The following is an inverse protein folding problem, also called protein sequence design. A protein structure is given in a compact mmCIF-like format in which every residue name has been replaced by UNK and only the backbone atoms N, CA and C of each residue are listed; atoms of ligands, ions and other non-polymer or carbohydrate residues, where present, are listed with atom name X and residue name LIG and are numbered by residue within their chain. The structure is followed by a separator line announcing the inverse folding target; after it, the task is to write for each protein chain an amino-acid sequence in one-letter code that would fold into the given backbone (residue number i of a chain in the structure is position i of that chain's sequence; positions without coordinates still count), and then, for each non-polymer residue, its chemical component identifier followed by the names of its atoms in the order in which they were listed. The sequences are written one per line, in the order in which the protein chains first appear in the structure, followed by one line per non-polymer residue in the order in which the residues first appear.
data_IF_700076670974
#
_entry.id   IF_700076670974
#
_cell.length_a   1.000
_cell.length_b   1.000
_cell.length_c   1.000
_cell.angle_alpha   90.00
_cell.angle_beta   90.00
_cell.angle_gamma   90.00
#
_symmetry.space_group_name_H-M   'P 1'
#
loop_
_entity.id
_entity.type
_entity.pdbx_description
1 polymer ?
#
# COMPACT_ATOMS: atom_id res chain seq x y z
N UNK A 1 7.97 -14.31 -0.61
CA UNK A 1 9.46 -13.67 0.11
C UNK A 1 9.07 -12.47 0.25
N UNK A 2 8.83 -11.58 0.46
CA UNK A 2 8.83 -10.04 0.63
C UNK A 2 10.55 -9.65 0.55
N UNK A 3 10.69 -9.98 -0.13
CA UNK A 3 12.56 -10.30 -0.38
C UNK A 3 12.79 -8.70 -1.22
N UNK A 4 13.46 -7.85 -0.93
CA UNK A 4 14.02 -6.60 -1.72
C UNK A 4 12.70 -5.59 -2.33
N UNK A 5 12.11 -5.06 -0.91
CA UNK A 5 11.78 -3.70 -1.02
C UNK A 5 11.99 -2.62 0.10
N UNK A 6 13.39 -1.88 0.00
CA UNK A 6 13.76 -1.43 0.68
C UNK A 6 12.89 -0.42 1.59
N UNK A 7 11.92 0.29 1.06
CA UNK A 7 10.37 0.97 1.70
C UNK A 7 9.70 -0.34 2.87
N UNK A 8 10.28 -1.22 2.41
CA UNK A 8 8.71 -1.69 3.69
C UNK A 8 9.60 -2.06 5.11
N UNK A 9 11.13 -2.20 4.67
CA UNK A 9 11.68 -2.26 6.09
C UNK A 9 12.09 -0.95 6.72
N UNK A 10 12.20 0.55 5.93
CA UNK A 10 12.36 1.46 6.34
C UNK A 10 11.33 2.29 7.36
N UNK A 11 11.75 3.13 8.64
CA UNK A 11 10.99 3.60 9.45
C UNK A 11 9.78 4.72 8.55
N UNK A 12 8.40 4.13 8.27
CA UNK A 12 7.61 5.05 7.90
C UNK A 12 7.16 5.72 8.37
N UNK A 13 7.53 6.74 10.09
CA UNK A 13 7.03 7.24 10.91
C UNK A 13 8.12 8.20 10.74
N UNK A 14 9.16 8.49 10.28
CA UNK A 14 10.31 8.78 9.95
C UNK A 14 11.34 9.12 8.87
N UNK A 15 10.51 9.10 7.76
CA UNK A 15 10.98 9.39 6.27
C UNK A 15 9.89 10.14 5.40
N UNK A 16 10.39 11.55 5.51
CA UNK A 16 9.91 13.10 5.14
C UNK A 16 10.48 12.79 3.38
N UNK A 17 9.52 12.71 2.63
CA UNK A 17 10.05 13.43 1.62
C UNK A 17 10.06 14.75 0.58
N UNK A 18 11.33 14.85 0.19
CA UNK A 18 11.63 16.01 -0.53
C UNK A 18 10.22 16.57 -1.07
N UNK A 19 9.98 17.92 -1.35
CA UNK A 19 9.07 18.60 -2.13
C UNK A 19 9.37 17.96 -3.66
N UNK A 20 10.62 17.75 -4.30
CA UNK A 20 10.53 17.62 -5.76
C UNK A 20 10.30 16.24 -5.39
N UNK A 21 10.74 15.12 -5.02
CA UNK A 21 9.93 13.77 -5.09
C UNK A 21 8.39 13.60 -4.75
N UNK A 22 8.04 14.77 -3.93
CA UNK A 22 6.47 14.53 -3.40
C UNK A 22 5.64 14.94 -4.62
N UNK A 23 6.51 16.08 -5.53
CA UNK A 23 5.72 16.34 -6.22
C UNK A 23 5.93 15.31 -7.74
N UNK A 24 6.72 14.73 -7.61
CA UNK A 24 6.94 13.47 -9.04
C UNK A 24 5.54 12.90 -8.92
N UNK A 25 5.38 12.09 -7.70
CA UNK A 25 4.43 11.37 -7.61
C UNK A 25 2.84 11.81 -7.51
N UNK A 26 2.73 13.08 -7.54
CA UNK A 26 1.47 13.64 -7.63
C UNK A 26 1.48 14.66 -8.74
N UNK A 27 2.34 15.01 -10.16
CA UNK A 27 2.46 15.49 -10.86
C UNK A 27 2.48 14.41 -12.34
N UNK A 28 2.37 13.46 -12.00
CA UNK A 28 2.09 12.29 -13.44
C UNK A 28 0.69 11.71 -13.43
N UNK A 29 -0.27 12.16 -12.17
CA UNK A 29 -1.63 12.15 -12.07
C UNK A 29 -2.28 13.04 -12.64
N UNK A 30 -3.13 13.01 -12.93
CA UNK A 30 -3.94 14.40 -13.58
C UNK A 30 -4.32 15.40 -12.46
N UNK A 31 -4.52 16.85 -12.35
CA UNK A 31 -5.12 17.25 -11.50
C UNK A 31 -6.43 17.16 -11.52
N UNK A 32 -6.81 16.48 -9.84
CA UNK A 32 -8.22 16.27 -9.48
C UNK A 32 -8.77 17.23 -9.49
N UNK A 33 -9.84 17.97 -10.84
CA UNK A 33 -10.88 19.20 -10.39
C UNK A 33 -11.85 18.84 -9.84
N UNK A 34 -12.36 17.64 -9.55
CA UNK A 34 -13.68 17.64 -9.07
C UNK A 34 -13.91 17.64 -7.60
N UNK A 35 -12.47 16.94 -7.09
CA UNK A 35 -12.59 17.00 -5.91
C UNK A 35 -11.67 18.25 -5.11
N UNK A 36 -12.56 19.51 -4.76
CA UNK A 36 -11.50 20.49 -4.27
C UNK A 36 -12.04 20.64 -3.20
N UNK A 37 -11.11 20.59 -1.69
CA UNK A 37 -11.50 20.49 -0.55
C UNK A 37 -11.62 22.07 0.12
N UNK A 38 -12.71 22.52 0.08
CA UNK A 38 -13.28 23.56 0.88
C UNK A 38 -13.38 23.71 2.18
N UNK A 39 -12.52 23.85 3.20
CA UNK A 39 -12.61 23.27 4.34
C UNK A 39 -13.70 24.33 5.06
N UNK A 40 -14.58 24.16 6.18
CA UNK A 40 -15.92 24.59 6.96
C UNK A 40 -15.44 26.18 7.26
N UNK A 41 -15.58 27.50 6.87
CA UNK A 41 -15.62 28.58 6.79
C UNK A 41 -16.12 29.20 8.19
N UNK A 42 -15.06 28.91 9.26
CA UNK A 42 -15.12 29.31 10.65
C UNK A 42 -15.74 30.51 10.79
N UNK A 43 -17.16 30.96 11.23
CA UNK A 43 -17.54 32.27 11.17
C UNK A 43 -16.49 33.33 12.08
N UNK A 44 -16.58 34.37 12.01
CA UNK A 44 -15.75 35.63 12.60
C UNK A 44 -15.98 35.17 14.59
N UNK A 45 -15.58 34.27 14.65
CA UNK A 45 -15.36 33.97 16.90
C UNK A 45 -13.81 34.37 16.72
N UNK A 46 -13.85 35.03 17.73
CA UNK A 46 -12.06 35.26 18.26
C UNK A 46 -11.73 33.74 18.96
N UNK A 47 -11.14 33.17 17.99
CA UNK A 47 -10.08 31.78 18.22
C UNK A 47 -8.72 32.25 19.23
N UNK A 48 -8.80 31.66 19.69
CA UNK A 48 -7.61 31.51 20.31
C UNK A 48 -6.47 31.23 19.15
N UNK A 49 -5.03 31.61 19.60
CA UNK A 49 -3.83 31.52 18.65
C UNK A 49 -3.38 29.95 18.73
N UNK A 50 -3.54 29.58 19.80
CA UNK A 50 -3.36 28.09 19.69
C UNK A 50 -4.56 27.22 19.14
N UNK A 51 -5.76 27.02 19.12
CA UNK A 51 -6.96 27.32 18.40
C UNK A 51 -6.63 26.84 16.81
N UNK A 52 -6.13 28.00 16.30
CA UNK A 52 -5.58 28.45 15.15
C UNK A 52 -4.58 27.56 14.87
N UNK A 53 -3.39 27.69 14.90
CA UNK A 53 -2.48 26.76 14.82
C UNK A 53 -2.88 25.32 14.72
N UNK A 54 -3.77 24.75 15.65
CA UNK A 54 -4.28 23.60 15.36
C UNK A 54 -5.08 23.13 14.48
N UNK A 55 -5.69 24.19 13.93
CA UNK A 55 -6.99 24.17 12.84
C UNK A 55 -5.91 24.03 11.78
N UNK A 56 -5.11 24.81 11.51
CA UNK A 56 -4.23 24.74 10.31
C UNK A 56 -3.56 23.42 9.81
N UNK A 57 -3.17 22.97 11.39
CA UNK A 57 -2.24 21.55 11.11
C UNK A 57 -3.29 20.80 11.16
N UNK A 58 -4.43 20.89 11.52
CA UNK A 58 -5.48 19.60 10.76
C UNK A 58 -5.98 19.91 9.36
N UNK A 59 -6.02 21.34 8.57
CA UNK A 59 -6.36 21.60 7.53
C UNK A 59 -5.25 21.05 6.81
N UNK A 60 -3.84 21.32 6.77
CA UNK A 60 -2.69 20.91 5.94
C UNK A 60 -2.87 19.16 6.26
N UNK A 61 -3.22 18.46 7.06
CA UNK A 61 -3.12 16.84 7.19
C UNK A 61 -4.40 16.77 6.14
N UNK A 62 -5.67 17.25 5.96
CA UNK A 62 -7.01 16.51 5.11
C UNK A 62 -6.27 17.30 3.48
N UNK A 63 -6.01 18.12 3.51
CA UNK A 63 -5.08 18.86 2.46
C UNK A 63 -4.75 17.86 1.79
N UNK A 64 -3.13 17.30 2.62
CA UNK A 64 -2.17 16.02 2.27
C UNK A 64 -3.30 14.80 1.80
N UNK A 65 -3.91 14.52 2.83
CA UNK A 65 -4.92 13.22 2.54
C UNK A 65 -5.65 13.52 1.13
N UNK A 66 -6.71 14.90 0.43
CA UNK A 66 -6.68 14.83 -0.74
C UNK A 66 -5.91 14.62 -1.72
N UNK A 67 -4.97 14.99 -1.22
CA UNK A 67 -3.65 15.06 -2.42
C UNK A 67 -3.51 13.36 -2.63
N UNK A 68 -3.75 12.16 -1.88
CA UNK A 68 -3.44 10.54 -1.69
C UNK A 68 -4.54 10.10 -2.81
N UNK A 69 -5.47 10.66 -2.79
CA UNK A 69 -6.53 9.93 -3.43
C UNK A 69 -6.93 10.35 -5.22
N UNK A 70 -5.49 11.20 -5.38
CA UNK A 70 -5.39 11.44 -7.02
C UNK A 70 -4.53 9.89 -7.61
N UNK A 71 -3.30 9.49 -7.29
CA UNK A 71 -2.66 8.10 -7.37
C UNK A 71 -4.01 7.21 -7.49
N UNK A 72 -4.90 7.25 -6.60
CA UNK A 72 -5.98 5.87 -6.28
C UNK A 72 -6.87 6.06 -7.84
N UNK A 73 -7.43 7.50 -7.85
CA UNK A 73 -7.98 7.44 -9.28
C UNK A 73 -7.37 7.32 -10.33
N UNK A 74 -6.38 7.78 -10.57
CA UNK A 74 -5.52 7.96 -11.50
C UNK A 74 -5.08 5.92 -11.71
N UNK A 75 -4.34 5.16 -10.75
CA UNK A 75 -4.50 3.98 -10.95
C UNK A 75 -5.84 3.32 -11.80
N UNK A 76 -6.76 3.10 -11.29
CA UNK A 76 -8.51 3.22 -11.07
C UNK A 76 -8.47 2.83 -12.35
N UNK A 77 -8.57 4.45 -13.03
CA UNK A 77 -8.71 4.88 -14.65
C UNK A 77 -7.72 4.17 -15.26
N UNK A 78 -6.50 4.14 -15.26
CA UNK A 78 -5.54 3.69 -16.18
C UNK A 78 -5.95 1.84 -16.36
N UNK A 79 -6.18 0.95 -14.94
CA UNK A 79 -6.24 -0.05 -15.00
C UNK A 79 -7.69 -0.18 -15.54
N UNK A 80 -8.65 0.58 -15.35
CA UNK A 80 -10.04 -0.01 -16.52
C UNK A 80 -9.98 1.06 -17.53
N UNK A 81 -9.57 1.65 -18.11
CA UNK A 81 -9.56 2.29 -19.13
C UNK A 81 -8.41 1.97 -20.25
N UNK A 82 -7.06 1.59 -19.62
CA UNK A 82 -5.91 2.02 -20.51
C UNK A 82 -5.63 0.38 -20.77
N UNK A 83 -5.74 -0.13 -22.39
CA UNK A 83 -5.95 -1.35 -22.68
C UNK A 83 -4.77 -1.63 -22.47
N UNK A 84 -4.10 -2.19 -20.88
CA UNK A 84 -2.62 -1.98 -21.27
C UNK A 84 -2.53 -3.97 -20.78
N UNK A 85 -1.68 -4.45 -21.50
CA UNK A 85 -1.38 -6.11 -21.37
C UNK A 85 -0.52 -6.09 -19.96
N UNK A 86 -0.95 -7.76 -19.44
CA UNK A 86 -0.89 -8.31 -17.92
C UNK A 86 0.35 -7.46 -17.61
N UNK A 87 1.90 -7.37 -18.29
CA UNK A 87 2.68 -6.88 -17.88
C UNK A 87 3.08 -5.49 -17.34
N UNK A 88 2.35 -4.60 -18.30
CA UNK A 88 2.48 -3.92 -18.21
C UNK A 88 1.62 -2.82 -16.49
N UNK A 89 0.24 -3.74 -16.26
CA UNK A 89 -0.95 -3.66 -15.36
C UNK A 89 0.67 -4.36 -14.13
N UNK A 90 1.38 -5.52 -13.95
CA UNK A 90 1.88 -5.56 -12.74
C UNK A 90 3.25 -4.49 -12.33
N UNK A 91 3.54 -4.22 -13.28
CA UNK A 91 4.81 -3.19 -12.85
C UNK A 91 4.17 -1.66 -12.54
N UNK A 92 3.06 -1.68 -13.38
CA UNK A 92 2.10 -0.20 -12.80
C UNK A 92 1.84 -0.19 -11.06
N UNK A 93 1.23 -1.57 -11.33
CA UNK A 93 0.66 -1.88 -9.57
C UNK A 93 1.91 -1.66 -8.55
N UNK A 94 2.99 -2.27 -9.45
CA UNK A 94 4.45 -2.16 -8.17
C UNK A 94 4.75 -0.73 -8.05
N UNK A 95 4.62 0.25 -9.23
CA UNK A 95 5.03 1.60 -9.00
C UNK A 95 4.21 2.07 -8.25
N UNK A 96 2.71 1.56 -8.52
CA UNK A 96 1.85 2.53 -7.84
C UNK A 96 1.92 2.14 -6.25
N UNK A 97 2.03 1.15 -6.09
CA UNK A 97 2.15 0.52 -4.61
C UNK A 97 3.41 1.56 -3.81
N UNK A 98 4.31 1.71 -4.42
CA UNK A 98 5.44 2.04 -3.89
C UNK A 98 5.06 3.50 -3.90
N UNK A 99 4.52 4.27 -4.75
CA UNK A 99 4.37 5.55 -4.87
C UNK A 99 3.49 5.84 -3.78
N UNK A 100 2.24 5.07 -3.24
CA UNK A 100 1.60 5.17 -2.21
C UNK A 100 1.91 5.08 -0.26
N UNK A 101 2.81 4.01 -0.63
CA UNK A 101 4.18 3.70 0.39
C UNK A 101 4.60 5.05 1.15
N UNK A 102 5.38 5.39 -0.22
CA UNK A 102 6.34 6.73 -0.24
C UNK A 102 5.33 8.06 0.78
N UNK A 103 4.41 8.24 -0.03
CA UNK A 103 3.14 9.38 -0.01
C UNK A 103 2.97 9.12 1.23
N UNK A 104 1.99 7.91 1.79
CA UNK A 104 1.59 8.21 3.30
C UNK A 104 2.75 7.70 4.62
N UNK A 105 4.02 7.28 4.11
CA UNK A 105 5.36 7.41 4.86
C UNK A 105 5.70 9.22 5.46
N UNK A 106 5.67 10.06 4.05
CA UNK A 106 5.65 11.45 4.38
C UNK A 106 4.82 11.96 5.17
N UNK A 107 2.92 11.76 4.75
CA UNK A 107 2.34 12.63 5.52
C UNK A 107 2.26 11.47 7.00
N UNK A 108 2.63 10.38 7.10
CA UNK A 108 3.41 10.09 8.94
C UNK A 108 4.02 10.80 9.17
N UNK A 109 5.31 11.17 8.69
CA UNK A 109 6.17 11.76 9.21
C UNK A 109 6.18 13.17 9.58
N UNK A 110 5.11 13.68 8.63
CA UNK A 110 4.73 15.36 8.73
C UNK A 110 3.55 14.80 10.30
N UNK A 111 3.07 14.05 10.75
CA UNK A 111 2.24 14.06 11.75
C UNK A 111 2.85 13.90 12.67
N UNK A 112 3.91 12.98 12.72
CA UNK A 112 4.93 12.60 13.89
C UNK A 112 5.63 14.02 14.07
N UNK A 113 6.00 14.67 13.28
CA UNK A 113 6.94 16.05 13.59
C UNK A 113 5.95 16.96 14.43
N UNK A 114 4.41 17.09 13.78
CA UNK A 114 3.40 17.96 14.10
C UNK A 114 3.26 17.63 15.93
N UNK A 115 2.95 16.45 16.01
CA UNK A 115 2.91 15.68 17.73
C UNK A 115 4.00 16.15 18.16
N UNK A 116 5.44 15.93 18.02
CA UNK A 116 6.70 15.76 18.59
C UNK A 116 6.25 18.01 19.00
N UNK A 117 6.73 18.42 17.65
CA UNK A 117 5.97 19.79 18.06
C UNK A 117 5.76 20.50 18.92
N UNK A 118 4.11 20.01 19.36
CA UNK A 118 3.43 20.62 19.62
C UNK A 118 3.50 19.59 21.57
N UNK A 119 4.22 18.99 21.40
CA UNK A 119 4.65 18.22 23.01
C UNK A 119 5.19 19.05 23.71
N UNK A 120 6.65 19.63 22.98
CA UNK A 120 7.84 20.15 23.53
C UNK A 120 7.30 21.71 23.41
N UNK A 121 5.93 22.35 22.81
CA UNK A 121 5.36 23.28 22.69
C UNK A 121 5.62 24.24 24.35
N UNK A 122 5.31 23.47 25.29
CA UNK A 122 4.48 23.82 26.31
C UNK A 122 5.96 23.17 27.57
N UNK A 123 6.62 22.73 27.31
CA UNK A 123 7.72 21.98 28.18
C UNK A 123 8.90 23.89 28.55
N UNK A 124 9.09 24.02 29.91
CA UNK A 124 10.37 24.49 30.08
C UNK A 124 11.81 23.61 29.94
N UNK A 125 12.54 24.35 28.92
CA UNK A 125 13.79 23.56 28.69
C UNK A 125 14.08 22.41 27.51
N UNK A 126 14.87 22.65 26.78
CA UNK A 126 15.06 21.53 26.05
C UNK A 126 15.38 20.17 26.00
N UNK A 127 14.83 19.51 26.83
CA UNK A 127 14.69 18.08 26.26
C UNK A 127 14.57 16.77 25.33
N UNK A 128 15.67 16.66 25.20
CA UNK A 128 15.80 15.48 24.09
C UNK A 128 14.91 14.49 24.14
N UNK A 129 14.49 13.93 23.02
CA UNK A 129 13.32 13.16 23.19
C UNK A 129 13.31 11.51 23.94
N UNK A 130 11.99 11.34 24.69
CA UNK A 130 12.32 10.26 25.29
C UNK A 130 11.85 8.69 24.05
N UNK A 131 12.54 7.65 24.63
CA UNK A 131 12.63 6.49 23.62
C UNK A 131 11.54 5.20 23.17
N UNK A 132 11.07 5.42 22.28
CA UNK A 132 10.66 3.89 21.93
C UNK A 132 9.14 3.39 23.07
N UNK A 133 7.88 4.42 22.00
CA UNK A 133 6.63 4.26 21.92
C UNK A 133 6.26 2.37 21.80
N UNK A 134 5.40 1.88 22.63
CA UNK A 134 5.31 0.30 22.36
C UNK A 134 4.24 0.65 21.12
N UNK A 135 4.41 -0.17 20.19
CA UNK A 135 4.11 -0.61 19.05
C UNK A 135 2.60 -1.55 18.82
N UNK A 136 1.72 0.03 19.01
CA UNK A 136 0.54 -1.27 18.53
C UNK A 136 0.11 -0.67 16.88
N UNK A 137 0.87 -2.07 15.91
CA UNK A 137 0.34 -2.07 15.02
C UNK A 137 -1.22 -2.63 14.81
N UNK A 138 -1.57 -1.47 13.58
CA UNK A 138 -2.62 -1.93 12.90
C UNK A 138 -3.07 -3.46 12.18
N UNK A 139 -2.11 -4.41 11.92
CA UNK A 139 -1.94 -5.62 11.00
C UNK A 139 -0.41 -6.59 11.57
N UNK A 140 -0.84 -7.22 12.65
CA UNK A 140 1.07 -7.70 12.48
C UNK A 140 1.86 -8.20 11.26
N UNK A 141 2.91 -7.91 11.25
CA UNK A 141 3.83 -8.30 10.41
C UNK A 141 3.83 -9.48 10.11
N UNK A 142 3.62 -10.46 10.74
CA UNK A 142 3.78 -11.46 11.02
C UNK A 142 2.77 -12.34 10.26
N UNK A 143 1.23 -11.73 10.50
CA UNK A 143 0.49 -12.02 9.75
C UNK A 143 0.15 -11.64 8.45
N UNK A 144 0.77 -10.82 8.17
CA UNK A 144 0.64 -10.63 6.64
C UNK A 144 1.61 -11.57 6.00
N UNK A 145 3.30 -11.50 6.38
CA UNK A 145 3.99 -12.86 6.22
C UNK A 145 3.44 -14.47 6.18
N UNK A 146 2.46 -14.46 7.04
CA UNK A 146 2.32 -15.95 6.68
C UNK A 146 0.82 -15.79 5.48
N UNK A 147 0.41 -14.90 5.08
CA UNK A 147 -0.59 -14.61 4.20
C UNK A 147 -0.09 -14.94 2.94
N UNK A 148 1.05 -14.03 2.99
CA UNK A 148 1.99 -14.19 1.83
C UNK A 148 2.27 -15.67 1.59
N UNK A 149 2.84 -16.19 2.55
CA UNK A 149 2.87 -18.10 2.41
C UNK A 149 2.43 -18.25 2.04
N UNK A 150 1.05 -18.59 2.94
CA UNK A 150 -0.33 -19.01 2.20
C UNK A 150 -0.71 -18.74 0.55
N UNK A 151 -0.82 -18.09 0.16
CA UNK A 151 -1.09 -17.52 -1.01
C UNK A 151 -0.55 -18.39 -1.72
N UNK A 152 1.29 -18.34 -1.86
CA UNK A 152 2.02 -18.86 -2.42
C UNK A 152 2.00 -20.47 -2.74
N UNK A 153 1.51 -21.14 -0.99
CA UNK A 153 1.42 -22.39 -1.18
C UNK A 153 -0.04 -22.69 -2.28
N UNK A 154 -0.87 -22.25 -2.06
CA UNK A 154 -2.07 -22.47 -2.61
C UNK A 154 -1.63 -22.32 -4.07
N UNK A 155 -1.29 -21.00 -4.42
CA UNK A 155 -0.62 -21.29 -6.53
C UNK A 155 0.41 -22.30 -6.57
N UNK A 156 0.89 -22.87 -5.66
CA UNK A 156 2.13 -24.32 -6.11
C UNK A 156 1.11 -25.49 -5.98
N UNK A 157 -0.12 -25.55 -5.31
CA UNK A 157 -0.83 -26.70 -5.34
C UNK A 157 -2.00 -26.70 -6.61
N UNK A 158 -2.38 -25.50 -6.92
CA UNK A 158 -2.92 -25.28 -8.17
C UNK A 158 -2.56 -25.39 -9.43
N UNK A 159 -1.03 -25.85 -9.70
CA UNK A 159 -0.30 -25.39 -10.45
C UNK A 159 0.62 -27.10 -10.92
N UNK A 160 -0.18 -27.66 -10.66
CA UNK A 160 0.33 -29.23 -10.43
C UNK A 160 -0.48 -30.11 -11.47
N UNK A 161 -0.12 -30.41 -12.52
CA UNK A 161 -0.70 -30.89 -13.53
C UNK A 161 -1.33 -32.33 -13.48
N UNK A 162 -2.07 -32.50 -14.22
CA UNK A 162 -3.01 -33.53 -13.59
C UNK A 162 -1.79 -35.06 -13.66
N UNK A 163 -1.77 -35.83 -12.57
CA UNK A 163 -0.65 -37.04 -12.98
C UNK A 163 -0.99 -37.64 -13.99
N UNK A 164 -0.44 -38.54 -15.19
CA UNK A 164 -0.72 -39.54 -15.71
C UNK A 164 -0.89 -40.63 -15.58
N UNK A 165 -2.37 -40.90 -14.97
CA UNK A 165 -2.81 -42.59 -14.76
C UNK A 165 -2.40 -43.37 -16.08
N UNK A 166 -1.19 -44.08 -15.43
CA UNK A 166 -0.63 -45.23 -16.22
C UNK A 166 -1.89 -46.35 -16.35
N UNK A 167 -2.42 -46.65 -17.98
CA UNK A 167 -3.33 -47.24 -18.46
C UNK A 167 -3.27 -49.04 -17.82
N UNK A 168 -4.57 -49.16 -17.93
CA UNK A 168 -4.99 -50.59 -17.62
C UNK A 168 -3.95 -51.61 -18.31
N UNK A 169 -3.53 -52.24 -17.72
CA UNK A 169 -2.61 -53.85 -18.08
C UNK A 169 -3.49 -54.72 -18.74
N UNK A 170 -3.32 -54.50 -20.03
CA UNK A 170 -4.09 -55.60 -20.62
C UNK A 170 -3.61 -57.38 -20.56
N UNK A 171 -4.70 -57.98 -20.36
CA UNK A 171 -4.48 -59.24 -20.16
C UNK A 171 -5.06 -59.82 -21.45
N UNK A 172 -3.97 -60.58 -22.33
CA UNK A 172 -4.90 -61.24 -23.63
C UNK A 172 -4.63 -62.76 -22.93
N UNK A 173 -6.23 -63.20 -23.57
CA UNK A 173 -6.87 -64.48 -23.62
C UNK A 173 -6.76 -65.17 -24.88
N UNK A 174 -5.90 -66.21 -24.58
CA UNK A 174 -5.90 -66.85 -25.99
C UNK A 174 -7.56 -67.80 -26.33
N UNK A 175 -8.24 -67.47 -27.09
CA UNK A 175 -8.63 -68.42 -27.67
C UNK A 175 -8.22 -69.78 -28.06
N UNK A 176 -8.66 -70.81 -28.04
CA UNK A 176 -8.22 -71.88 -29.14
C UNK A 176 -9.48 -71.97 -30.26
N UNK A 177 -9.35 -72.37 -31.29
CA UNK A 177 -9.65 -72.47 -32.46
C UNK A 177 -9.47 -74.39 -32.91
N UNK A 178 -10.80 -75.06 -32.33
CA UNK A 178 -10.79 -76.04 -32.94
C UNK A 178 -12.13 -76.51 -34.19
N UNK A 179 -11.88 -76.64 -35.25
CA UNK A 179 -12.37 -77.77 -36.08
C UNK A 179 -11.95 -77.44 -37.50
N UNK A 180 -11.97 -78.82 -37.75
CA UNK A 180 -12.69 -79.51 -38.66
C UNK A 180 -12.65 -79.20 -40.06
N UNK A 181 -12.27 -79.42 -41.24
CA UNK A 181 -12.95 -79.60 -42.60
C UNK A 181 -11.68 -79.99 -43.66
#
# INVERSE_FOLDING_TARGET
MLVQYPFIQENFFKRPLEDGQRRQFLFDCPKNSIRHYDPPKINKVNVSSSAKHYDSALYNIQYRLLGLTRPLDWFLYQTLHGNLDDTTIRQQSSDFAQAMHELLSDLASYITTLRTDNLYKDLPNHIEAPGSQQENFLVDTQDMLEHIKLQQSIQTVTQRKPKKNKGPQSYSFQFSKTRSG
#
